data_IF_577195910843
#
_entry.id   IF_577195910843
#
_cell.length_a   1.000
_cell.length_b   1.000
_cell.length_c   1.000
_cell.angle_alpha   90.00
_cell.angle_beta   90.00
_cell.angle_gamma   90.00
#
_symmetry.space_group_name_H-M   'P 1'
#
loop_
_entity.id
_entity.type
_entity.pdbx_description
1 polymer ?
#
# COMPACT_ATOMS: atom_id res chain seq x y z
N UNK A 1 -58.79 5.20 -5.90
CA UNK A 1 -58.86 6.25 -4.56
C UNK A 1 -56.89 6.41 -4.38
N UNK A 2 -57.07 7.16 -4.34
CA UNK A 2 -55.71 7.63 -3.70
C UNK A 2 -55.35 8.17 -2.45
N UNK A 3 -54.23 7.86 -1.86
CA UNK A 3 -54.37 7.79 -0.26
C UNK A 3 -52.83 8.21 -0.30
N UNK A 4 -52.27 9.32 0.08
CA UNK A 4 -51.04 10.46 0.01
C UNK A 4 -50.05 9.61 1.14
N UNK A 5 -49.04 9.71 1.20
CA UNK A 5 -47.51 10.42 2.06
C UNK A 5 -47.96 10.23 3.06
N UNK A 6 -46.93 9.33 4.14
CA UNK A 6 -46.38 9.59 5.39
C UNK A 6 -44.88 8.91 5.37
N UNK A 7 -43.62 10.20 4.80
CA UNK A 7 -42.31 9.71 5.78
C UNK A 7 -42.70 10.20 7.25
N UNK A 8 -41.92 9.25 8.00
CA UNK A 8 -40.36 8.77 8.02
C UNK A 8 -40.09 7.93 8.97
N UNK A 9 -38.92 7.55 8.80
CA UNK A 9 -37.99 7.34 9.86
C UNK A 9 -36.44 7.45 8.91
N UNK A 10 -35.28 7.96 8.36
CA UNK A 10 -34.21 7.43 8.91
C UNK A 10 -33.68 7.27 10.31
N UNK A 11 -33.52 5.91 10.78
CA UNK A 11 -33.23 5.13 11.86
C UNK A 11 -31.36 5.39 11.61
N UNK A 12 -31.14 6.51 12.22
CA UNK A 12 -29.56 6.32 12.06
C UNK A 12 -28.99 5.61 13.51
N UNK A 13 -28.68 4.70 13.53
CA UNK A 13 -27.92 3.91 14.13
C UNK A 13 -26.36 4.33 13.90
N UNK A 14 -26.12 4.87 15.18
CA UNK A 14 -24.84 5.49 15.38
C UNK A 14 -24.09 4.10 16.42
N UNK A 15 -23.97 2.97 16.04
CA UNK A 15 -22.70 1.89 16.96
C UNK A 15 -21.80 1.45 16.09
N UNK A 16 -20.86 1.29 16.03
CA UNK A 16 -19.79 1.10 15.63
C UNK A 16 -18.46 1.47 15.49
N UNK A 17 -17.81 1.92 16.52
CA UNK A 17 -16.72 2.36 16.67
C UNK A 17 -15.67 0.85 16.71
N UNK A 18 -15.82 -0.25 15.50
CA UNK A 18 -14.83 -1.55 15.70
C UNK A 18 -15.10 -2.31 14.22
N UNK A 19 -14.64 -0.97 13.21
CA UNK A 19 -14.49 -1.74 11.72
C UNK A 19 -13.42 -0.53 11.41
N UNK A 20 -12.05 -1.42 11.57
CA UNK A 20 -11.05 -1.14 10.30
C UNK A 20 -11.79 -0.84 9.07
N UNK A 21 -12.64 0.15 8.56
CA UNK A 21 -13.36 0.02 7.39
C UNK A 21 -12.25 0.27 6.39
N UNK A 22 -12.14 -0.77 5.29
CA UNK A 22 -10.64 -0.78 4.90
C UNK A 22 -10.92 0.32 3.99
N UNK A 23 -9.56 1.50 3.97
CA UNK A 23 -9.98 2.71 3.67
C UNK A 23 -10.19 2.38 1.94
N UNK A 24 -11.18 3.12 1.16
CA UNK A 24 -11.57 3.21 -0.18
C UNK A 24 -9.81 3.70 -0.45
N UNK A 25 -9.33 2.69 -1.24
CA UNK A 25 -8.28 3.11 -1.93
C UNK A 25 -8.64 4.17 -3.14
N UNK A 26 -8.31 5.44 -2.63
CA UNK A 26 -8.92 6.63 -3.75
C UNK A 26 -8.75 6.25 -4.82
N UNK A 27 -9.34 6.41 -6.13
CA UNK A 27 -8.72 5.92 -7.54
C UNK A 27 -7.76 5.82 -8.14
N UNK A 28 -6.95 7.00 -7.65
CA UNK A 28 -5.16 6.73 -7.86
C UNK A 28 -4.30 6.62 -7.10
N UNK A 29 -5.15 5.79 -5.35
CA UNK A 29 -3.76 6.07 -4.31
C UNK A 29 -3.41 4.12 -4.02
N UNK A 30 -2.44 4.11 -3.80
CA UNK A 30 -1.25 2.17 -3.33
C UNK A 30 -2.18 1.75 -2.32
N UNK A 31 -2.65 0.55 -2.36
CA UNK A 31 -3.04 0.17 -0.96
C UNK A 31 -1.89 -0.18 -0.20
N UNK A 32 -2.62 -0.31 1.10
CA UNK A 32 -1.09 -0.54 2.01
C UNK A 32 -0.44 -2.01 1.51
N UNK A 33 -1.23 -3.06 1.32
CA UNK A 33 -0.36 -4.00 0.34
C UNK A 33 0.74 -3.70 -0.02
N UNK A 34 0.34 -2.98 -1.30
CA UNK A 34 1.45 -2.19 -2.46
C UNK A 34 2.23 -2.03 -1.74
N UNK A 35 2.12 -0.40 -1.05
CA UNK A 35 3.22 0.03 -0.05
C UNK A 35 4.33 -0.93 0.58
N UNK A 36 3.78 -1.73 1.27
CA UNK A 36 4.76 -2.89 1.83
C UNK A 36 5.30 -3.74 1.10
N UNK A 37 5.02 -4.56 -0.32
CA UNK A 37 5.44 -5.25 -1.08
C UNK A 37 6.75 -4.43 -1.79
N UNK A 38 6.13 -2.89 -2.17
CA UNK A 38 7.21 -1.77 -2.59
C UNK A 38 8.37 -1.66 -1.99
N UNK A 39 8.10 -1.50 -0.16
CA UNK A 39 8.85 -1.70 0.63
C UNK A 39 10.11 -2.73 0.63
N UNK A 40 9.36 -3.54 0.35
CA UNK A 40 10.13 -5.11 0.25
C UNK A 40 11.10 -5.54 -0.11
N UNK A 41 10.75 -4.74 -1.98
CA UNK A 41 11.52 -5.06 -2.87
C UNK A 41 12.95 -4.04 -2.72
N UNK A 42 12.42 -2.83 -2.30
CA UNK A 42 13.39 -1.94 -1.93
C UNK A 42 14.69 -2.05 -0.74
N UNK A 43 14.39 -2.88 -0.15
CA UNK A 43 14.85 -3.44 1.11
C UNK A 43 15.86 -4.43 0.61
N UNK A 44 15.33 -5.52 -0.10
CA UNK A 44 15.50 -6.58 -1.10
C UNK A 44 16.64 -6.46 -1.94
N UNK A 45 16.61 -5.00 -2.41
CA UNK A 45 17.60 -4.75 -3.41
C UNK A 45 19.04 -3.71 -2.51
N UNK A 46 18.81 -3.72 -1.07
CA UNK A 46 19.41 -3.30 0.04
C UNK A 46 19.53 -1.17 -0.31
N UNK A 47 18.70 -0.82 -0.71
CA UNK A 47 18.38 0.44 -0.95
C UNK A 47 18.33 1.07 -0.05
N UNK A 48 17.53 0.56 1.52
CA UNK A 48 17.31 1.24 3.15
C UNK A 48 19.18 1.69 3.39
N UNK A 49 20.16 1.06 2.62
CA UNK A 49 21.27 1.50 3.02
C UNK A 49 21.63 2.77 3.17
N UNK A 50 21.14 3.71 1.79
CA UNK A 50 21.13 5.37 0.94
C UNK A 50 20.83 6.22 2.19
N UNK A 51 19.66 5.67 3.12
CA UNK A 51 18.97 6.87 3.67
C UNK A 51 19.25 7.03 4.86
N UNK A 52 20.66 6.70 5.63
CA UNK A 52 21.18 7.39 6.70
C UNK A 52 21.61 8.37 6.76
N UNK A 53 21.34 9.33 6.95
CA UNK A 53 21.06 10.80 7.10
C UNK A 53 22.17 11.64 6.84
N UNK A 54 23.66 11.44 6.40
CA UNK A 54 24.31 12.30 5.77
C UNK A 54 25.56 12.15 4.77
N UNK A 55 25.39 11.11 3.88
CA UNK A 55 25.86 10.66 3.01
C UNK A 55 25.11 10.93 1.59
N UNK A 56 24.93 12.56 1.07
CA UNK A 56 24.63 12.53 -0.02
C UNK A 56 25.22 11.87 -1.49
N UNK A 57 26.88 11.76 -1.29
CA UNK A 57 27.48 11.52 -2.25
C UNK A 57 27.48 9.47 -2.45
N UNK A 58 26.44 9.13 -1.64
CA UNK A 58 26.05 7.82 -2.12
C UNK A 58 25.35 7.33 -3.40
N UNK A 59 24.07 8.50 -3.36
CA UNK A 59 23.08 8.43 -4.74
C UNK A 59 23.99 9.05 -5.81
N UNK A 60 24.79 9.08 -6.09
CA UNK A 60 25.59 9.41 -7.13
C UNK A 60 26.98 8.31 -7.62
N UNK A 61 26.77 7.11 -6.73
CA UNK A 61 27.86 6.17 -6.49
C UNK A 61 27.38 5.43 -7.87
N UNK A 62 28.31 4.55 -8.88
CA UNK A 62 27.60 3.25 -9.57
C UNK A 62 27.61 2.37 -8.61
N UNK A 63 27.68 2.26 -7.48
CA UNK A 63 26.45 1.19 -6.59
C UNK A 63 25.19 1.07 -6.50
N UNK A 64 24.81 2.70 -6.12
CA UNK A 64 23.75 3.23 -6.07
C UNK A 64 22.76 2.61 -7.19
N UNK A 65 23.55 3.19 -8.58
CA UNK A 65 22.58 2.79 -9.32
C UNK A 65 22.33 1.52 -10.00
N UNK A 66 23.71 0.27 -9.61
CA UNK A 66 23.49 -1.46 -10.00
C UNK A 66 22.10 -1.26 -9.01
N UNK A 67 21.86 -1.19 -7.45
CA UNK A 67 21.04 -1.19 -6.24
C UNK A 67 19.86 -0.85 -6.96
N UNK A 68 19.80 0.26 -7.21
CA UNK A 68 18.59 0.89 -7.85
C UNK A 68 17.94 -0.11 -9.24
N UNK A 69 18.81 -0.64 -10.04
CA UNK A 69 18.45 -0.91 -11.28
C UNK A 69 17.37 -2.91 -10.99
N UNK A 70 18.51 -3.32 -10.26
CA UNK A 70 18.17 -4.51 -9.25
C UNK A 70 16.45 -4.10 -8.39
N UNK A 71 16.56 -3.03 -7.87
CA UNK A 71 15.05 -2.52 -7.16
C UNK A 71 14.07 -2.48 -8.31
N UNK A 72 14.12 -1.89 -9.57
CA UNK A 72 13.24 -1.98 -10.54
C UNK A 72 13.01 -3.25 -11.03
N UNK A 73 14.09 -3.88 -11.43
CA UNK A 73 14.29 -5.62 -11.67
C UNK A 73 12.97 -6.63 -10.63
N UNK A 74 13.26 -6.48 -9.33
CA UNK A 74 12.06 -7.15 -8.77
C UNK A 74 11.20 -5.98 -8.33
N UNK A 75 10.96 -5.18 -8.74
CA UNK A 75 9.32 -4.58 -8.35
C UNK A 75 9.07 -4.95 -9.51
N UNK A 76 9.44 -4.47 -10.81
CA UNK A 76 8.62 -4.94 -11.90
C UNK A 76 8.22 -6.51 -12.39
N UNK A 77 9.14 -7.37 -11.59
CA UNK A 77 9.17 -8.77 -11.37
C UNK A 77 8.30 -9.69 -10.89
N UNK A 78 8.15 -11.01 -10.60
CA UNK A 78 7.03 -11.44 -9.83
C UNK A 78 7.35 -12.30 -8.90
N UNK A 79 8.53 -11.20 -8.15
CA UNK A 79 8.88 -10.74 -7.04
C UNK A 79 7.68 -10.10 -5.86
N UNK A 80 7.60 -8.78 -6.83
CA UNK A 80 6.87 -8.09 -6.23
C UNK A 80 5.04 -8.74 -5.89
N UNK A 81 4.26 -9.11 -7.00
CA UNK A 81 3.09 -9.83 -7.41
C UNK A 81 3.02 -10.98 -6.20
N UNK A 82 4.28 -11.85 -6.05
CA UNK A 82 4.16 -13.17 -4.93
C UNK A 82 4.06 -12.39 -3.76
N UNK A 83 4.80 -11.33 -3.68
CA UNK A 83 4.52 -10.52 -1.70
C UNK A 83 3.61 -9.38 -1.68
N UNK A 84 3.10 -9.09 -2.73
CA UNK A 84 1.71 -8.65 -2.95
C UNK A 84 0.30 -9.69 -2.37
N UNK A 85 0.44 -10.81 -3.29
CA UNK A 85 -0.24 -11.70 -2.73
C UNK A 85 -0.37 -12.03 -1.29
N UNK A 86 1.39 -12.51 -1.09
CA UNK A 86 1.26 -13.07 0.82
C UNK A 86 0.54 -12.20 1.30
N UNK A 87 0.45 -10.53 1.60
CA UNK A 87 0.40 -9.69 2.30
C UNK A 87 -1.36 -8.86 2.28
N UNK A 88 -1.84 -9.51 1.31
CA UNK A 88 -3.54 -9.49 0.95
C UNK A 88 -3.96 -10.80 1.47
N UNK A 89 -3.18 -12.07 1.83
CA UNK A 89 -3.71 -13.00 2.28
C UNK A 89 -3.63 -12.78 3.63
N UNK A 90 -2.72 -12.36 4.28
CA UNK A 90 -2.22 -11.89 6.18
C UNK A 90 -3.40 -10.57 6.65
N UNK A 91 -3.81 -9.91 5.46
CA UNK A 91 -4.83 -8.98 5.71
C UNK A 91 -6.49 -9.32 5.42
N UNK A 92 -6.39 -10.45 5.12
CA UNK A 92 -8.07 -11.08 5.29
C UNK A 92 -8.02 -12.43 6.51
N UNK A 93 -7.18 -12.55 7.40
CA UNK A 93 -7.22 -13.48 8.60
C UNK A 93 -7.40 -12.82 9.49
#
# INVERSE_FOLDING_TARGET
MKSLILAPVVLLALAGCAGASQDPVSEGGRSRAEVQADLAMWKRAGMDKYYRGHNTQAFFSPEYRRRYAQYESLRNGPAYQQELERLRGRQSD
#
